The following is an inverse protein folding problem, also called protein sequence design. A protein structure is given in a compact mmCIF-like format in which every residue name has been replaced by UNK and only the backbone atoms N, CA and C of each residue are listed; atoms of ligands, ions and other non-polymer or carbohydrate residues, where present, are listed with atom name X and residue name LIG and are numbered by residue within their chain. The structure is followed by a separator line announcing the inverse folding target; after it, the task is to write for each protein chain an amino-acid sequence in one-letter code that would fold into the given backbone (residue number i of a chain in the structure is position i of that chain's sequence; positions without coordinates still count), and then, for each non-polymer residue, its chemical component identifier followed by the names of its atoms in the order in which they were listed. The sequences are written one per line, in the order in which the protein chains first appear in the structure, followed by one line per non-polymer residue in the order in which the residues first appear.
data_IF_837757122345
#
_entry.id   IF_837757122345
#
_cell.length_a   1.000
_cell.length_b   1.000
_cell.length_c   1.000
_cell.angle_alpha   90.00
_cell.angle_beta   90.00
_cell.angle_gamma   90.00
#
_symmetry.space_group_name_H-M   'P 1'
#
loop_
_entity.id
_entity.type
_entity.pdbx_description
1 polymer ?
#
# COMPACT_ATOMS: atom_id res chain seq x y z
N UNK A 1 -36.39 -25.89 0.24
CA UNK A 1 -37.74 -24.95 0.40
C UNK A 1 -37.80 -24.52 1.75
N UNK A 2 -37.24 -23.25 2.32
CA UNK A 2 -37.20 -21.55 1.52
C UNK A 2 -38.78 -21.64 2.25
N UNK A 3 -39.44 -20.20 2.54
CA UNK A 3 -40.35 -19.74 3.20
C UNK A 3 -39.97 -20.36 4.68
N UNK A 4 -40.67 -20.03 5.57
CA UNK A 4 -41.34 -18.50 6.00
C UNK A 4 -40.30 -18.01 6.90
N UNK A 5 -40.72 -15.99 7.37
CA UNK A 5 -41.75 -15.39 7.18
C UNK A 5 -41.82 -13.99 6.59
N UNK A 6 -42.51 -13.40 5.55
CA UNK A 6 -43.23 -12.71 5.12
C UNK A 6 -44.35 -12.71 5.69
N UNK A 7 -44.78 -11.97 6.20
CA UNK A 7 -45.98 -11.55 6.93
C UNK A 7 -46.42 -10.14 7.39
N UNK A 8 -46.80 -9.13 6.79
CA UNK A 8 -47.32 -8.48 6.94
C UNK A 8 -48.39 -7.56 5.63
N UNK A 9 -49.03 -8.39 4.80
CA UNK A 9 -50.06 -7.50 3.66
C UNK A 9 -50.94 -6.54 4.31
N UNK A 10 -50.87 -5.66 3.85
CA UNK A 10 -51.75 -5.56 2.59
C UNK A 10 -53.52 -5.75 3.45
N UNK A 11 -54.01 -5.05 3.79
CA UNK A 11 -55.10 -4.89 3.91
C UNK A 11 -55.72 -3.90 2.42
N UNK A 12 -56.43 -4.76 1.71
CA UNK A 12 -57.23 -4.04 0.40
C UNK A 12 -56.32 -3.79 -0.90
N UNK A 13 -56.44 -5.05 -1.33
CA UNK A 13 -57.23 -5.21 -3.12
C UNK A 13 -56.85 -6.34 -3.49
N UNK A 14 -57.66 -7.36 -3.64
CA UNK A 14 -57.56 -8.44 -3.84
C UNK A 14 -57.59 -8.49 -5.19
N UNK A 15 -55.82 -8.38 -5.55
CA UNK A 15 -55.23 -8.98 -7.36
C UNK A 15 -54.34 -10.04 -7.12
N UNK A 16 -54.67 -11.29 -7.36
CA UNK A 16 -53.71 -12.52 -7.60
C UNK A 16 -52.58 -12.71 -8.27
N UNK A 17 -51.31 -13.43 -7.75
CA UNK A 17 -50.39 -13.02 -8.13
C UNK A 17 -49.71 -12.78 -9.41
N UNK A 18 -50.83 -13.99 -10.32
CA UNK A 18 -50.32 -14.38 -11.79
C UNK A 18 -50.33 -13.34 -12.86
N UNK A 19 -50.86 -12.20 -12.92
CA UNK A 19 -50.61 -11.15 -14.09
C UNK A 19 -49.63 -10.25 -13.54
N UNK A 20 -48.46 -10.11 -12.42
CA UNK A 20 -47.36 -9.34 -12.31
C UNK A 20 -46.29 -9.55 -13.12
N UNK A 21 -46.26 -10.96 -14.07
CA UNK A 21 -44.96 -11.11 -14.39
C UNK A 21 -45.14 -10.46 -16.17
N UNK A 22 -46.31 -9.99 -16.54
CA UNK A 22 -46.46 -9.77 -17.95
C UNK A 22 -46.05 -7.53 -18.02
N UNK A 23 -46.14 -6.91 -17.12
CA UNK A 23 -45.85 -5.81 -16.44
C UNK A 23 -44.60 -5.39 -16.76
N UNK A 24 -43.91 -6.04 -16.44
CA UNK A 24 -42.17 -5.42 -16.35
C UNK A 24 -41.61 -5.33 -17.80
N UNK A 25 -41.16 -4.19 -17.86
CA UNK A 25 -40.40 -3.46 -18.69
C UNK A 25 -39.09 -3.46 -18.16
N UNK A 26 -38.04 -4.19 -18.43
CA UNK A 26 -36.54 -4.25 -18.40
C UNK A 26 -35.93 -3.08 -18.10
N UNK A 27 -35.11 -2.21 -17.29
CA UNK A 27 -34.47 -1.05 -17.19
C UNK A 27 -33.34 -1.51 -17.15
N UNK A 28 -32.73 -0.99 -18.35
CA UNK A 28 -31.17 -0.78 -18.86
C UNK A 28 -30.16 -0.19 -17.67
N UNK A 29 -29.08 -0.66 -17.95
CA UNK A 29 -27.50 0.30 -17.03
C UNK A 29 -28.18 1.43 -17.53
N UNK A 30 -27.64 2.55 -16.39
CA UNK A 30 -27.15 3.71 -16.57
C UNK A 30 -26.43 4.10 -14.99
N UNK A 31 -25.25 4.53 -15.04
CA UNK A 31 -25.13 5.21 -13.98
C UNK A 31 -25.56 5.92 -13.28
N UNK A 32 -25.50 6.51 -11.62
CA UNK A 32 -25.03 7.44 -11.32
C UNK A 32 -24.89 7.33 -9.71
N UNK A 33 -23.79 8.59 -9.53
CA UNK A 33 -23.33 8.25 -7.57
C UNK A 33 -24.45 8.94 -7.11
N UNK A 34 -25.26 8.51 -6.04
CA UNK A 34 -25.38 9.85 -4.71
C UNK A 34 -24.40 9.24 -3.35
N UNK A 35 -23.94 10.03 -2.53
CA UNK A 35 -23.18 10.58 -1.70
C UNK A 35 -23.97 9.71 -0.13
N UNK A 36 -23.32 9.30 0.77
CA UNK A 36 -23.87 9.22 2.22
C UNK A 36 -22.09 9.46 2.70
N UNK A 37 -22.15 10.42 3.34
CA UNK A 37 -20.02 10.44 4.23
C UNK A 37 -20.04 9.34 5.33
N UNK A 38 -20.63 8.23 5.08
CA UNK A 38 -20.00 7.20 6.31
C UNK A 38 -18.60 7.18 5.86
N UNK A 39 -17.86 8.07 6.81
CA UNK A 39 -16.51 8.12 7.45
C UNK A 39 -15.92 6.83 7.95
N UNK A 40 -16.38 5.40 7.03
CA UNK A 40 -15.25 4.33 7.65
C UNK A 40 -14.00 4.70 6.67
N UNK A 41 -13.50 4.82 7.85
CA UNK A 41 -11.87 5.43 7.21
C UNK A 41 -11.70 4.00 6.67
N UNK A 42 -12.07 3.88 5.25
CA UNK A 42 -11.31 2.60 4.39
C UNK A 42 -9.90 2.93 4.81
N UNK A 43 -9.14 1.89 5.39
CA UNK A 43 -7.96 1.48 5.08
C UNK A 43 -7.54 1.74 3.81
N UNK A 44 -6.76 2.88 3.06
CA UNK A 44 -6.07 2.83 1.75
C UNK A 44 -5.28 1.92 1.54
N UNK A 45 -5.52 0.90 0.85
CA UNK A 45 -4.83 -0.43 0.90
C UNK A 45 -3.60 0.12 0.34
N UNK A 46 -2.24 -0.47 1.02
CA UNK A 46 -1.02 0.27 0.84
C UNK A 46 -0.99 -0.03 -0.46
N UNK A 47 -0.16 1.22 -1.22
CA UNK A 47 0.69 0.93 -2.34
C UNK A 47 1.53 -0.55 -3.21
N UNK A 48 1.12 -0.72 -4.16
CA UNK A 48 1.54 -2.06 -4.51
C UNK A 48 2.92 -2.67 -4.10
N UNK A 49 4.10 -1.60 -4.02
CA UNK A 49 5.46 -1.68 -4.13
C UNK A 49 5.34 -2.39 -2.53
N UNK A 50 4.74 -1.12 -1.68
CA UNK A 50 4.98 -1.70 0.05
C UNK A 50 4.25 -2.76 0.11
N UNK A 51 3.35 -3.86 -0.35
CA UNK A 51 2.41 -4.38 -0.42
C UNK A 51 3.39 -5.77 -0.48
N UNK A 52 3.89 -5.59 -1.51
CA UNK A 52 5.11 -6.65 -1.62
C UNK A 52 5.94 -6.64 -0.93
N UNK A 53 6.19 -5.60 -0.54
CA UNK A 53 7.36 -5.07 0.73
C UNK A 53 6.75 -5.51 2.19
N UNK A 54 5.86 -5.62 2.36
CA UNK A 54 5.10 -6.46 3.54
C UNK A 54 4.94 -8.18 3.23
N UNK A 55 4.85 -8.87 1.92
CA UNK A 55 4.49 -10.06 2.00
C UNK A 55 5.89 -10.34 2.09
N UNK A 56 7.24 -9.83 1.60
CA UNK A 56 8.89 -10.65 1.57
C UNK A 56 8.81 -10.55 2.88
N UNK A 57 9.13 -8.86 3.75
CA UNK A 57 9.28 -9.09 5.07
C UNK A 57 8.81 -10.19 6.01
N UNK A 58 7.53 -10.80 5.69
CA UNK A 58 6.70 -11.94 6.21
C UNK A 58 6.78 -12.95 6.58
N UNK A 59 7.35 -13.81 5.08
CA UNK A 59 7.37 -14.86 4.45
C UNK A 59 9.08 -15.62 3.66
N UNK A 60 9.56 -14.64 3.93
CA UNK A 60 11.07 -14.99 3.39
C UNK A 60 12.88 -14.44 4.64
N UNK A 61 13.02 -15.26 5.07
CA UNK A 61 14.06 -14.44 6.29
C UNK A 61 15.13 -13.77 5.55
N UNK A 62 15.73 -14.22 4.13
CA UNK A 62 16.92 -13.64 3.57
C UNK A 62 16.46 -12.21 3.25
N UNK A 63 15.16 -11.80 2.30
CA UNK A 63 14.48 -10.75 2.28
C UNK A 63 14.08 -10.24 3.18
N UNK A 64 13.81 -10.45 4.71
CA UNK A 64 13.82 -9.51 6.14
C UNK A 64 14.86 -9.26 6.67
N UNK A 65 15.59 -9.95 6.32
CA UNK A 65 17.51 -9.88 6.63
C UNK A 65 17.61 -8.09 5.74
N UNK A 66 17.96 -8.35 5.14
CA UNK A 66 17.79 -7.09 3.42
C UNK A 66 17.27 -5.96 3.99
N UNK A 67 16.07 -5.72 4.53
CA UNK A 67 15.31 -4.70 4.68
C UNK A 67 15.88 -4.25 6.10
N UNK A 68 16.19 -5.10 6.83
CA UNK A 68 16.92 -4.63 8.35
C UNK A 68 18.11 -3.85 8.32
N UNK A 69 18.89 -4.31 7.51
CA UNK A 69 20.08 -4.18 6.94
C UNK A 69 19.82 -2.35 6.35
N UNK A 70 18.41 -1.90 5.70
CA UNK A 70 18.21 -0.62 5.25
C UNK A 70 18.22 0.21 6.32
N UNK A 71 18.18 1.68 6.06
CA UNK A 71 18.13 2.69 6.69
C UNK A 71 16.42 3.04 6.82
N UNK A 72 15.77 1.85 7.38
CA UNK A 72 14.36 1.88 6.42
C UNK A 72 13.12 2.61 7.50
N UNK A 73 13.82 2.96 9.03
CA UNK A 73 13.32 3.86 9.64
C UNK A 73 13.17 5.19 9.10
N UNK A 74 13.72 5.50 9.16
CA UNK A 74 13.95 7.46 8.01
C UNK A 74 13.07 7.01 6.52
N UNK A 75 13.46 6.47 5.96
CA UNK A 75 12.61 6.16 4.73
C UNK A 75 11.26 6.13 4.62
N UNK A 76 10.88 5.36 5.72
CA UNK A 76 9.47 5.03 5.79
C UNK A 76 8.60 5.67 6.56
N UNK A 77 8.81 6.55 7.55
CA UNK A 77 8.38 7.82 8.13
C UNK A 77 8.18 8.73 7.20
N UNK A 78 8.49 9.01 5.88
CA UNK A 78 8.38 9.66 5.35
C UNK A 78 7.22 9.73 3.58
N UNK A 79 7.06 8.14 3.81
CA UNK A 79 6.01 7.38 3.15
C UNK A 79 4.50 7.17 3.59
N UNK A 80 3.50 7.98 3.54
CA UNK A 80 2.15 7.61 3.91
C UNK A 80 1.86 6.14 3.11
N UNK A 81 1.30 5.25 3.99
CA UNK A 81 0.71 3.70 3.95
C UNK A 81 2.06 2.93 4.06
N UNK A 82 3.02 3.65 5.06
CA UNK A 82 4.15 2.49 4.96
C UNK A 82 4.34 2.19 6.28
N UNK A 83 3.25 2.38 6.89
CA UNK A 83 3.02 2.62 8.68
C UNK A 83 3.46 0.84 9.06
N UNK A 84 2.73 0.19 8.76
CA UNK A 84 2.50 -1.61 8.82
C UNK A 84 3.46 -1.91 8.60
N UNK A 85 4.49 -1.75 7.25
CA UNK A 85 5.96 -2.37 6.58
C UNK A 85 7.20 -2.20 7.87
N UNK A 86 6.73 -0.71 8.43
CA UNK A 86 7.23 -0.15 9.55
C UNK A 86 7.66 -1.06 10.97
N UNK A 87 6.14 -1.26 11.18
CA UNK A 87 5.77 -2.25 12.11
C UNK A 87 6.40 -3.56 12.33
N UNK A 88 6.06 -4.30 10.88
CA UNK A 88 6.55 -5.60 10.67
C UNK A 88 8.43 -5.69 10.53
N UNK A 89 8.93 -4.57 10.35
CA UNK A 89 10.20 -4.33 10.45
C UNK A 89 10.99 -4.09 11.78
N UNK A 90 10.09 -3.37 12.48
CA UNK A 90 10.19 -3.77 14.25
C UNK A 90 9.94 -4.30 14.67
N UNK A 91 9.43 -5.32 14.53
CA UNK A 91 8.99 -6.83 15.40
C UNK A 91 9.95 -7.81 15.36
N UNK A 92 9.96 -8.22 16.20
CA UNK A 92 10.70 -9.82 16.71
C UNK A 92 9.95 -10.94 15.44
N UNK A 93 9.48 -10.74 14.22
CA UNK A 93 9.00 -11.39 13.76
C UNK A 93 10.02 -12.44 13.40
N UNK A 94 9.61 -13.73 12.85
CA UNK A 94 10.30 -14.25 12.25
C UNK A 94 9.88 -15.75 11.14
N UNK A 95 10.00 -14.96 10.09
CA UNK A 95 9.40 -15.83 8.93
C UNK A 95 8.96 -16.96 8.92
N UNK A 96 10.06 -17.87 9.35
CA UNK A 96 9.78 -19.64 9.64
C UNK A 96 9.48 -19.91 11.16
N UNK A 97 8.84 -19.03 11.50
CA UNK A 97 8.17 -19.73 13.00
C UNK A 97 6.80 -19.09 13.37
N UNK A 98 5.71 -20.11 12.81
CA UNK A 98 4.73 -19.45 13.11
C UNK A 98 3.88 -18.94 14.22
N UNK A 99 4.70 -19.11 15.45
CA UNK A 99 4.40 -18.75 16.92
C UNK A 99 4.84 -17.34 17.11
N UNK A 100 5.75 -16.85 16.42
CA UNK A 100 6.56 -15.45 16.14
C UNK A 100 5.30 -14.44 15.47
N UNK A 101 5.16 -15.21 14.12
CA UNK A 101 3.85 -14.52 13.21
C UNK A 101 2.67 -14.11 14.03
N UNK A 102 2.03 -15.72 14.79
CA UNK A 102 0.88 -15.36 15.94
C UNK A 102 1.04 -14.30 16.70
N UNK A 103 2.19 -14.19 17.53
CA UNK A 103 2.57 -12.90 18.25
C UNK A 103 2.53 -11.69 17.59
N UNK A 104 2.73 -11.12 16.33
CA UNK A 104 2.71 -10.33 15.87
C UNK A 104 1.14 -10.21 15.24
N UNK A 105 0.41 -11.04 15.26
CA UNK A 105 -0.77 -10.84 14.39
C UNK A 105 -1.78 -10.39 15.45
N UNK A 106 -1.36 -10.89 16.76
CA UNK A 106 -2.37 -10.85 17.74
C UNK A 106 -2.33 -8.98 18.53
N UNK A 107 -1.08 -8.58 17.76
CA UNK A 107 -1.23 -6.82 18.07
C UNK A 107 -1.78 -6.06 17.01
N UNK A 108 -2.17 -6.51 15.86
CA UNK A 108 -2.71 -6.03 15.03
C UNK A 108 -3.91 -5.63 15.21
N UNK A 109 -4.84 -4.43 14.40
CA UNK A 109 -6.21 -4.00 14.39
C UNK A 109 -6.90 -5.25 13.07
N UNK A 110 -8.30 -5.46 14.21
CA UNK A 110 -8.97 -6.59 12.85
C UNK A 110 -8.97 -6.17 11.46
N UNK A 111 -8.58 -4.98 10.75
CA UNK A 111 -8.37 -4.73 9.48
C UNK A 111 -6.98 -4.55 9.03
N UNK A 112 -5.56 -4.69 9.97
CA UNK A 112 -4.11 -4.71 9.78
C UNK A 112 -4.59 -6.43 9.70
N UNK A 113 -4.95 -6.99 10.75
CA UNK A 113 -4.90 -8.43 10.26
C UNK A 113 -5.74 -8.98 9.42
N UNK A 114 -6.83 -8.28 8.44
CA UNK A 114 -7.13 -8.73 7.14
C UNK A 114 -6.68 -8.54 6.21
N UNK A 115 -5.26 -7.25 6.28
CA UNK A 115 -4.39 -7.13 5.12
C UNK A 115 -3.83 -8.09 4.98
N UNK A 116 -2.78 -8.55 6.55
CA UNK A 116 -1.86 -8.94 6.37
C UNK A 116 -2.18 -10.69 5.98
N UNK A 117 -3.42 -11.36 6.75
CA UNK A 117 -3.90 -12.75 5.89
C UNK A 117 -4.08 -12.75 4.52
N UNK A 118 -4.48 -11.53 4.00
CA UNK A 118 -4.59 -11.17 2.18
C UNK A 118 -3.38 -11.37 1.55
N UNK A 119 -2.38 -10.92 2.22
CA UNK A 119 -0.77 -10.85 1.49
C UNK A 119 -0.37 -12.46 2.43
N UNK A 120 -0.58 -12.99 3.11
CA UNK A 120 0.09 -14.62 3.55
C UNK A 120 -0.54 -15.27 2.34
N UNK A 121 -1.81 -15.28 1.78
CA UNK A 121 -2.87 -15.63 0.73
C UNK A 121 -1.95 -15.56 -0.37
N UNK A 122 -1.08 -14.60 -0.93
CA UNK A 122 -0.52 -14.22 -2.17
C UNK A 122 0.29 -15.45 -2.69
N UNK A 123 0.82 -15.45 -3.88
CA UNK A 123 1.54 -16.43 -4.49
C UNK A 123 2.88 -15.45 -4.34
N UNK A 124 3.76 -16.29 -3.53
CA UNK A 124 5.35 -16.03 -3.19
C UNK A 124 6.35 -15.48 -4.62
N UNK A 125 6.86 -14.31 -4.90
CA UNK A 125 8.00 -14.05 -5.87
C UNK A 125 9.17 -15.00 -6.29
N UNK A 126 9.23 -15.51 -7.03
CA UNK A 126 10.89 -16.18 -7.19
C UNK A 126 11.79 -15.20 -7.01
N UNK A 127 12.98 -15.45 -6.44
CA UNK A 127 13.63 -14.48 -5.82
C UNK A 127 13.28 -13.90 -4.95
N UNK A 128 13.06 -13.97 -4.11
CA UNK A 128 12.76 -13.35 -3.01
C UNK A 128 13.53 -11.86 -2.77
N UNK A 129 14.55 -12.16 -2.63
CA UNK A 129 15.14 -11.35 -1.99
C UNK A 129 15.52 -9.99 -3.47
N UNK A 130 16.25 -10.62 -4.62
CA UNK A 130 16.23 -9.85 -5.64
C UNK A 130 14.84 -8.88 -6.06
N UNK A 131 14.01 -9.65 -5.88
CA UNK A 131 12.50 -8.70 -5.60
C UNK A 131 12.52 -7.93 -4.87
N UNK A 132 12.56 -7.98 -3.63
CA UNK A 132 13.20 -7.15 -2.56
C UNK A 132 13.76 -5.94 -2.58
N UNK A 133 14.79 -5.95 -2.75
CA UNK A 133 15.89 -5.36 -3.06
C UNK A 133 15.56 -4.28 -4.17
N UNK A 134 14.75 -4.84 -5.60
CA UNK A 134 14.25 -4.05 -6.69
C UNK A 134 13.53 -3.27 -6.31
N UNK A 135 12.04 -3.42 -5.54
CA UNK A 135 10.63 -2.87 -4.84
C UNK A 135 11.69 -1.93 -4.13
N UNK A 136 12.11 -2.01 -3.06
CA UNK A 136 13.36 -1.12 -2.40
C UNK A 136 14.07 -0.21 -2.36
N UNK A 137 14.77 0.10 -3.71
CA UNK A 137 15.40 1.13 -4.53
C UNK A 137 14.09 1.36 -5.15
N UNK A 138 13.36 0.72 -5.75
CA UNK A 138 12.59 1.91 -6.49
C UNK A 138 11.76 2.81 -5.49
N UNK A 139 11.72 2.82 -4.20
CA UNK A 139 11.25 3.34 -2.59
C UNK A 139 11.52 4.59 -2.97
N UNK A 140 12.83 4.09 -2.57
CA UNK A 140 13.81 5.15 -2.32
C UNK A 140 14.04 5.77 -3.84
N UNK A 141 13.98 6.11 -4.60
CA UNK A 141 14.24 6.45 -5.89
C UNK A 141 12.96 7.42 -6.41
N UNK A 142 11.48 6.94 -5.98
CA UNK A 142 10.48 7.61 -5.74
C UNK A 142 10.21 8.73 -4.95
N UNK A 143 10.93 8.46 -3.75
CA UNK A 143 10.89 9.28 -2.24
C UNK A 143 12.20 10.21 -2.52
N UNK A 144 13.19 10.19 -2.99
CA UNK A 144 14.39 11.34 -3.32
C UNK A 144 13.72 12.23 -4.62
N UNK A 145 13.27 11.36 -5.67
CA UNK A 145 12.68 12.09 -6.78
C UNK A 145 11.43 12.97 -6.38
N UNK A 146 10.59 12.83 -5.36
CA UNK A 146 9.67 13.55 -4.39
C UNK A 146 10.26 14.69 -4.10
N UNK A 147 11.32 14.46 -3.00
CA UNK A 147 12.25 15.50 -2.36
C UNK A 147 12.69 16.20 -3.45
N UNK A 148 12.96 16.30 -4.36
CA UNK A 148 13.69 16.73 -5.32
C UNK A 148 12.93 18.27 -6.03
N UNK A 149 11.61 17.36 -6.22
CA UNK A 149 10.48 18.26 -7.15
C UNK A 149 9.98 19.21 -5.95
N UNK A 150 10.07 19.20 -4.76
CA UNK A 150 9.86 19.81 -3.89
C UNK A 150 10.91 20.80 -3.30
N UNK A 151 11.99 20.70 -3.64
CA UNK A 151 12.68 21.81 -3.29
C UNK A 151 13.32 22.54 -4.69
N UNK A 152 13.00 21.63 -5.78
CA UNK A 152 12.80 22.40 -6.80
C UNK A 152 12.03 23.50 -6.79
N UNK A 153 10.97 23.14 -6.63
CA UNK A 153 9.30 24.07 -6.43
C UNK A 153 9.62 25.23 -5.60
N UNK A 154 10.11 24.61 -4.31
CA UNK A 154 10.65 25.77 -3.26
C UNK A 154 11.41 27.22 -4.31
N UNK A 155 12.17 26.50 -4.35
CA UNK A 155 13.04 27.49 -5.36
C UNK A 155 12.66 28.38 -6.55
N UNK A 156 11.42 27.67 -6.72
CA UNK A 156 10.76 28.44 -8.27
C UNK A 156 10.23 30.13 -7.17
N UNK A 157 9.85 29.70 -5.90
CA UNK A 157 8.81 30.71 -4.89
C UNK A 157 9.82 32.01 -4.79
N UNK A 158 9.05 33.30 -4.87
CA UNK A 158 9.65 34.45 -4.87
C UNK A 158 9.97 34.66 -3.56
N UNK A 159 10.62 35.61 -3.00
CA UNK A 159 11.06 36.00 -1.40
C UNK A 159 12.02 34.95 -0.66
N UNK A 160 12.95 34.27 -1.38
CA UNK A 160 13.26 33.56 -0.71
C UNK A 160 14.51 34.28 -0.25
N UNK A 161 15.46 34.38 0.63
CA UNK A 161 16.89 34.52 1.53
C UNK A 161 17.34 34.42 0.33
N UNK A 162 19.08 34.93 0.68
CA UNK A 162 20.28 34.53 -0.44
C UNK A 162 20.74 33.35 0.17
N UNK A 163 20.93 33.19 1.72
CA UNK A 163 21.04 31.46 2.70
C UNK A 163 19.74 30.89 1.99
N UNK A 164 18.69 30.84 2.02
CA UNK A 164 17.81 29.71 1.71
C UNK A 164 18.00 29.52 0.31
N UNK A 165 18.68 30.25 -0.97
CA UNK A 165 18.97 29.79 -1.92
C UNK A 165 19.75 28.93 -2.01
N UNK A 166 21.26 29.36 -1.15
CA UNK A 166 22.14 28.62 -1.17
C UNK A 166 21.65 27.15 -0.31
N UNK A 167 20.92 27.01 0.25
CA UNK A 167 21.13 25.82 0.99
C UNK A 167 20.14 25.11 0.44
N UNK A 168 19.17 25.72 -0.57
CA UNK A 168 18.42 25.15 -1.28
C UNK A 168 18.99 24.06 -2.70
N UNK A 169 19.87 25.10 -2.94
CA UNK A 169 20.75 24.50 -4.03
C UNK A 169 21.42 23.43 -3.67
N UNK A 170 22.22 23.12 -2.45
CA UNK A 170 23.02 22.42 -1.93
C UNK A 170 22.06 20.84 -1.69
N UNK A 171 21.07 21.49 -1.38
CA UNK A 171 19.87 19.90 -1.26
C UNK A 171 19.77 19.63 -2.63
N UNK A 172 19.34 20.34 -3.39
CA UNK A 172 19.15 19.94 -5.12
C UNK A 172 20.21 19.52 -5.25
N UNK A 173 21.54 19.63 -5.26
CA UNK A 173 22.81 18.98 -5.12
C UNK A 173 23.24 17.88 -4.97
N UNK A 174 23.01 17.38 -3.63
CA UNK A 174 22.89 16.30 -2.83
C UNK A 174 21.54 15.31 -3.37
N UNK A 175 20.55 15.89 -3.59
CA UNK A 175 19.48 15.01 -3.47
C UNK A 175 19.98 14.33 -5.05
N UNK A 176 20.11 14.81 -5.93
CA UNK A 176 20.56 14.22 -7.52
C UNK A 176 21.97 13.35 -7.32
N UNK A 177 22.83 13.63 -6.79
CA UNK A 177 24.11 12.64 -6.41
C UNK A 177 23.41 11.61 -6.11
N UNK A 178 22.72 11.54 -4.87
CA UNK A 178 22.30 10.12 -4.34
C UNK A 178 21.27 9.13 -5.35
N UNK A 179 20.39 10.22 -5.76
CA UNK A 179 19.86 9.23 -7.16
C UNK A 179 20.81 8.96 -8.32
N UNK A 180 21.45 9.57 -8.51
CA UNK A 180 22.24 9.20 -9.67
C UNK A 180 23.12 7.54 -8.96
N UNK A 181 23.49 7.92 -7.61
CA UNK A 181 24.37 6.31 -6.94
C UNK A 181 23.76 5.52 -7.05
N UNK A 182 21.93 5.54 -6.55
CA UNK A 182 21.36 4.57 -6.54
C UNK A 182 21.08 3.95 -8.24
N UNK A 183 21.09 4.91 -9.57
CA UNK A 183 20.07 4.19 -10.28
C UNK A 183 21.81 3.74 -10.85
N UNK A 184 22.81 3.72 -10.18
CA UNK A 184 23.64 3.14 -10.67
C UNK A 184 23.63 1.55 -10.15
N UNK A 185 23.53 1.68 -8.67
CA UNK A 185 23.51 0.40 -8.19
C UNK A 185 22.39 -0.64 -9.15
N UNK A 186 21.57 0.10 -9.00
CA UNK A 186 20.30 -0.87 -9.67
C UNK A 186 20.50 -0.94 -11.64
N UNK A 187 21.41 -0.69 -12.15
CA UNK A 187 21.91 -0.89 -13.59
C UNK A 187 23.14 -1.36 -13.49
N UNK A 188 23.31 -2.26 -12.46
CA UNK A 188 24.57 -3.21 -12.45
C UNK A 188 23.71 -4.58 -12.74
N UNK A 189 23.86 -5.30 -13.99
CA UNK A 189 23.67 -6.74 -14.26
C UNK A 189 24.89 -7.12 -15.46
N UNK A 190 25.78 -6.72 -14.46
CA UNK A 190 27.17 -7.34 -15.40
C UNK A 190 28.51 -7.57 -14.73
N UNK A 191 28.38 -9.18 -14.40
CA UNK A 191 29.27 -9.79 -14.10
C UNK A 191 29.47 -10.82 -13.41
N UNK A 192 29.42 -11.94 -14.41
CA UNK A 192 29.92 -12.29 -15.61
C UNK A 192 29.65 -14.32 -15.69
N UNK A 193 29.77 -14.60 -17.28
CA UNK A 193 30.28 -15.41 -17.46
C UNK A 193 29.96 -17.21 -16.56
#
# INVERSE_FOLDING_TARGET
MRGEVSNKMSARLGVPASEFEKLTPKPRLERTNENGPASSQAAIAPRHDIAVLCLLALRDEAARKFLLEQNWREVLQQISGAELLARILESELRPDDPVSLNSFMSQLTAEEEGLVSAWLMQKMPANATEVAEGWWNGLIQATLRRQLEIAETRMRLPQLTTGEVVNLQKEIVDLREQLHHISRLSSVPEAGR
#
